data_IF_324573544402
#
_entry.id   IF_324573544402
#
_cell.length_a   1.000
_cell.length_b   1.000
_cell.length_c   1.000
_cell.angle_alpha   90.00
_cell.angle_beta   90.00
_cell.angle_gamma   90.00
#
_symmetry.space_group_name_H-M   'P 1'
#
loop_
_entity.id
_entity.type
_entity.pdbx_description
1 polymer ?
#
# COMPACT_ATOMS: atom_id res chain seq x y z
N UNK A 1 11.05 -15.27 17.33
CA UNK A 1 9.99 -14.39 17.50
C UNK A 1 9.45 -14.24 15.55
N UNK A 2 8.45 -14.48 15.27
CA UNK A 2 8.65 -13.85 14.21
C UNK A 2 8.18 -12.37 14.13
N UNK A 3 9.08 -11.48 13.63
CA UNK A 3 8.98 -10.19 13.06
C UNK A 3 7.73 -10.05 11.94
N UNK A 4 6.82 -10.10 12.57
CA UNK A 4 5.55 -9.28 11.71
C UNK A 4 5.90 -8.69 10.54
N UNK A 5 6.43 -8.70 9.26
CA UNK A 5 6.75 -7.87 8.41
C UNK A 5 5.59 -6.54 8.61
N UNK A 6 6.45 -5.31 9.32
CA UNK A 6 5.15 -4.16 9.78
C UNK A 6 5.67 -3.25 7.76
N UNK A 7 4.90 -3.85 7.17
CA UNK A 7 4.56 -2.97 6.06
C UNK A 7 4.23 -1.26 6.53
N UNK A 8 4.97 -0.11 6.18
CA UNK A 8 4.51 0.77 6.80
C UNK A 8 4.22 1.87 5.78
N UNK A 9 2.97 2.24 5.57
CA UNK A 9 2.42 2.54 4.48
C UNK A 9 1.64 4.33 4.91
N UNK A 10 2.16 5.32 4.07
CA UNK A 10 1.59 6.54 4.10
C UNK A 10 0.44 6.98 2.89
N UNK A 11 -1.14 6.76 3.26
CA UNK A 11 -2.18 7.08 2.65
C UNK A 11 -2.22 8.32 2.16
N UNK A 12 -2.32 9.33 0.97
CA UNK A 12 -2.66 10.53 0.68
C UNK A 12 -4.11 10.41 0.17
N UNK A 13 -5.10 11.05 0.86
CA UNK A 13 -6.27 10.87 -0.39
C UNK A 13 -6.51 12.52 -0.66
N UNK A 14 -6.61 12.36 -2.13
CA UNK A 14 -6.51 13.58 -2.87
C UNK A 14 -8.48 13.97 -2.51
N UNK A 15 -8.82 13.07 -3.11
CA UNK A 15 -10.46 13.23 -3.32
C UNK A 15 -11.21 12.17 -3.18
N UNK A 16 -12.58 12.11 -3.00
CA UNK A 16 -13.69 11.47 -2.10
C UNK A 16 -14.51 12.05 -3.26
N UNK A 17 -14.43 10.96 -4.58
CA UNK A 17 -15.35 10.81 -5.36
C UNK A 17 -16.36 9.27 -5.64
N UNK A 18 -17.78 9.86 -5.72
CA UNK A 18 -18.67 8.66 -5.69
C UNK A 18 -18.63 7.33 -5.06
N UNK A 19 -18.30 7.67 -3.42
CA UNK A 19 -18.12 6.73 -2.65
C UNK A 19 -16.78 5.99 -2.56
N UNK A 20 -15.71 6.31 -3.51
CA UNK A 20 -14.55 5.72 -3.38
C UNK A 20 -13.42 6.66 -3.04
N UNK A 21 -12.27 6.25 -2.73
CA UNK A 21 -11.27 7.47 -2.13
C UNK A 21 -9.70 7.10 -3.09
N UNK A 22 -9.27 8.44 -3.49
CA UNK A 22 -8.64 8.61 -4.96
C UNK A 22 -7.32 9.70 -4.62
N UNK A 23 -6.19 8.77 -4.53
CA UNK A 23 -5.25 9.91 -3.94
C UNK A 23 -3.60 8.37 -4.33
N UNK A 24 -2.88 8.70 -3.40
CA UNK A 24 -1.68 7.81 -3.29
C UNK A 24 -1.43 7.36 -2.03
N UNK A 25 -0.53 6.21 -2.59
CA UNK A 25 0.40 5.10 -1.16
C UNK A 25 1.50 5.23 -1.42
N UNK A 26 2.24 5.80 -0.67
CA UNK A 26 3.50 5.73 -0.26
C UNK A 26 4.08 4.55 0.77
N UNK A 27 4.81 3.64 0.43
CA UNK A 27 5.18 2.93 1.02
C UNK A 27 6.67 3.13 1.69
N UNK A 28 6.94 3.69 3.11
CA UNK A 28 7.55 4.61 3.71
C UNK A 28 9.31 3.80 3.71
N UNK A 29 9.30 2.53 3.82
CA UNK A 29 10.34 1.67 3.82
C UNK A 29 11.02 1.41 2.50
N UNK A 30 10.38 1.38 1.41
CA UNK A 30 11.28 1.28 0.20
C UNK A 30 11.23 2.97 -0.54
N UNK A 31 10.51 3.61 -0.11
CA UNK A 31 9.95 5.29 -0.44
C UNK A 31 8.90 4.79 -1.96
N UNK A 32 8.84 4.17 -1.93
CA UNK A 32 7.61 3.40 -3.32
C UNK A 32 6.20 4.12 -3.18
N UNK A 33 5.94 5.43 -4.15
CA UNK A 33 4.78 6.02 -4.30
C UNK A 33 3.98 4.89 -5.52
N UNK A 34 2.70 4.87 -5.23
CA UNK A 34 1.80 4.46 -5.92
C UNK A 34 0.40 5.23 -6.08
N UNK A 35 -0.32 5.21 -7.27
CA UNK A 35 -1.31 6.48 -7.09
C UNK A 35 -2.76 4.69 -6.81
N UNK A 36 -3.55 5.26 -6.31
CA UNK A 36 -4.84 4.73 -6.61
C UNK A 36 -6.49 5.46 -6.83
N UNK A 37 -7.04 5.00 -7.75
CA UNK A 37 -8.29 4.80 -8.00
C UNK A 37 -9.49 4.95 -7.20
N UNK A 38 -9.21 3.74 -6.40
CA UNK A 38 -10.24 3.64 -5.48
C UNK A 38 -9.14 2.63 -3.75
N UNK A 39 -10.56 2.29 -3.25
CA UNK A 39 -10.36 1.76 -1.85
C UNK A 39 -9.64 0.04 -2.32
N UNK A 40 -10.80 -0.70 -2.92
CA UNK A 40 -10.06 -1.78 -3.62
C UNK A 40 -8.41 -1.59 -4.07
N UNK A 41 -8.39 -0.75 -4.58
CA UNK A 41 -6.47 -0.55 -5.65
C UNK A 41 -6.20 -0.65 -4.53
N UNK A 42 -6.02 0.89 -3.81
CA UNK A 42 -5.12 0.59 -2.30
C UNK A 42 -4.98 -0.30 -1.69
N UNK A 43 -6.02 -1.55 -1.04
CA UNK A 43 -5.87 -2.65 -0.58
C UNK A 43 -4.83 -3.53 -1.34
N UNK A 44 -5.10 -3.68 -3.02
CA UNK A 44 -4.38 -4.33 -3.99
C UNK A 44 -3.08 -4.08 -3.38
N UNK A 45 -3.06 -2.65 -4.08
CA UNK A 45 -1.33 -1.96 -3.99
C UNK A 45 -0.54 -2.36 -2.33
N UNK A 46 -0.74 -2.18 -1.07
CA UNK A 46 -0.57 -2.80 0.04
C UNK A 46 0.12 -4.64 -0.09
N UNK A 47 -1.35 -4.97 -0.15
CA UNK A 47 -1.12 -6.53 0.07
C UNK A 47 -0.13 -6.95 -1.35
N UNK A 48 -0.01 -6.40 -2.73
CA UNK A 48 1.04 -7.01 -3.29
C UNK A 48 2.38 -6.11 -2.33
N UNK A 49 2.67 -5.40 -2.16
CA UNK A 49 3.56 -4.83 -1.59
C UNK A 49 4.19 -5.73 -0.41
N UNK A 50 3.27 -6.44 0.74
CA UNK A 50 3.19 -7.41 1.21
C UNK A 50 4.07 -8.38 1.03
N UNK A 51 3.29 -9.27 0.18
CA UNK A 51 3.40 -10.68 -0.41
C UNK A 51 4.67 -10.19 -1.24
N UNK A 52 5.18 -9.01 -1.88
CA UNK A 52 6.73 -8.91 -2.74
C UNK A 52 7.57 -9.23 -1.46
N UNK A 53 7.52 -9.36 -0.26
CA UNK A 53 8.64 -9.23 0.48
C UNK A 53 9.02 -10.68 1.30
N UNK A 54 7.91 -11.60 1.16
CA UNK A 54 7.74 -12.54 1.35
C UNK A 54 8.95 -13.54 0.32
N UNK A 55 8.86 -13.22 -0.65
CA UNK A 55 9.46 -13.83 -1.58
C UNK A 55 10.95 -13.30 -1.70
N UNK A 56 11.69 -12.65 -0.89
CA UNK A 56 12.86 -12.59 -0.72
C UNK A 56 13.44 -13.29 0.65
N UNK A 57 12.80 -14.04 0.94
CA UNK A 57 13.43 -14.70 2.67
C UNK A 57 13.33 -15.99 2.60
N UNK A 58 13.08 -16.79 1.46
CA UNK A 58 13.24 -18.09 0.91
C UNK A 58 14.58 -18.25 0.34
#
# INVERSE_FOLDING_TARGET
MAENQKGTFIVKINHTDNASWQGQVTWADKNITKNFRSTLELIKLMDGAITSEETKNS
#
